data_IF_203501472715
#
_entry.id   IF_203501472715
#
_cell.length_a   1.000
_cell.length_b   1.000
_cell.length_c   1.000
_cell.angle_alpha   90.00
_cell.angle_beta   90.00
_cell.angle_gamma   90.00
#
_symmetry.space_group_name_H-M   'P 1'
#
loop_
_entity.id
_entity.type
_entity.pdbx_description
1 polymer ?
#
# COMPACT_ATOMS: atom_id res chain seq x y z
N UNK A 1 23.84 60.48 0.87
CA UNK A 1 24.00 59.12 1.57
C UNK A 1 23.95 59.01 3.42
N UNK A 2 22.51 59.58 3.92
CA UNK A 2 22.85 59.69 5.18
C UNK A 2 20.88 58.82 5.55
N UNK A 3 20.86 57.18 5.67
CA UNK A 3 19.72 56.93 6.97
C UNK A 3 20.60 55.36 6.95
N UNK A 4 21.40 55.58 7.93
CA UNK A 4 21.67 53.79 8.60
C UNK A 4 20.73 54.09 9.82
N UNK A 5 20.02 53.50 9.72
CA UNK A 5 19.19 53.57 11.34
C UNK A 5 19.37 51.76 11.36
N UNK A 6 20.24 51.82 12.55
CA UNK A 6 20.86 50.94 13.15
C UNK A 6 19.52 49.91 13.68
N UNK A 7 19.01 48.57 13.91
CA UNK A 7 18.26 47.86 14.14
C UNK A 7 17.71 47.97 15.71
N UNK A 8 16.68 48.12 16.11
CA UNK A 8 16.44 48.48 17.61
C UNK A 8 16.38 47.19 17.72
N UNK A 9 16.38 46.97 19.32
CA UNK A 9 16.12 46.27 20.81
C UNK A 9 14.86 45.95 20.55
N UNK A 10 14.11 46.70 19.99
CA UNK A 10 12.32 46.32 19.69
C UNK A 10 11.99 45.36 19.01
N UNK A 11 12.56 45.54 17.43
CA UNK A 11 12.48 44.94 16.14
C UNK A 11 12.97 44.02 16.46
N UNK A 12 14.44 43.34 17.15
CA UNK A 12 14.82 42.24 16.98
C UNK A 12 13.90 41.10 18.00
N UNK A 13 13.37 41.96 18.80
CA UNK A 13 12.42 41.19 19.96
C UNK A 13 10.89 40.67 19.13
N UNK A 14 11.11 41.26 18.07
CA UNK A 14 9.58 41.65 17.81
C UNK A 14 9.90 40.44 16.43
N UNK A 15 10.88 40.32 15.38
CA UNK A 15 11.48 39.73 14.78
C UNK A 15 11.58 38.00 15.60
N UNK A 16 12.03 38.12 15.80
CA UNK A 16 12.31 36.57 17.43
C UNK A 16 10.82 36.01 17.46
N UNK A 17 10.11 36.73 18.07
CA UNK A 17 8.86 36.55 18.36
C UNK A 17 8.22 35.83 16.93
N UNK A 18 7.77 36.45 15.72
CA UNK A 18 7.61 36.40 14.66
C UNK A 18 8.55 34.63 13.92
N UNK A 19 9.61 34.45 14.25
CA UNK A 19 10.04 33.46 14.09
C UNK A 19 9.22 32.17 14.68
N UNK A 20 9.46 32.71 15.95
CA UNK A 20 8.63 31.15 16.81
C UNK A 20 7.43 30.89 16.73
N UNK A 21 6.63 32.02 16.52
CA UNK A 21 5.22 31.52 16.02
C UNK A 21 5.49 30.92 14.33
N UNK A 22 5.81 31.46 13.66
CA UNK A 22 6.00 30.69 12.45
C UNK A 22 6.59 29.21 12.21
N UNK A 23 7.58 28.60 13.27
CA UNK A 23 8.31 27.73 13.24
C UNK A 23 7.26 26.57 14.11
N UNK A 24 6.79 26.63 15.11
CA UNK A 24 5.38 25.85 15.67
C UNK A 24 4.43 25.34 14.35
N UNK A 25 3.89 26.16 13.15
CA UNK A 25 2.99 25.39 12.22
C UNK A 25 3.42 23.92 11.47
N UNK A 26 4.99 25.13 10.97
CA UNK A 26 6.09 24.76 10.02
C UNK A 26 6.70 23.17 10.48
N UNK A 27 6.93 22.74 12.27
CA UNK A 27 7.70 21.51 12.60
C UNK A 27 6.21 20.42 12.49
N UNK A 28 4.77 21.03 12.58
CA UNK A 28 3.97 20.07 12.80
C UNK A 28 3.57 19.60 11.24
N UNK A 29 3.96 20.58 10.32
CA UNK A 29 3.62 20.17 9.22
C UNK A 29 4.61 19.32 8.40
N UNK A 30 6.02 19.24 8.80
CA UNK A 30 6.87 18.88 8.08
C UNK A 30 6.99 16.97 9.05
N UNK A 31 6.77 17.03 10.53
CA UNK A 31 6.57 15.95 11.13
C UNK A 31 5.22 15.13 10.77
N UNK A 32 4.06 15.50 10.06
CA UNK A 32 3.16 14.98 9.46
C UNK A 32 3.11 14.20 8.28
N UNK A 33 3.69 15.57 7.13
CA UNK A 33 4.55 14.96 6.26
C UNK A 33 5.80 13.32 6.17
N UNK A 34 6.33 13.84 6.94
CA UNK A 34 6.99 12.14 7.51
C UNK A 34 6.42 11.21 8.13
N UNK A 35 5.65 11.70 8.52
CA UNK A 35 4.81 10.11 9.17
C UNK A 35 3.88 9.54 8.13
N UNK A 36 3.34 10.56 6.84
CA UNK A 36 2.28 10.06 5.98
C UNK A 36 3.42 9.03 4.82
N UNK A 37 4.55 9.92 4.57
CA UNK A 37 5.62 9.37 3.83
C UNK A 37 5.94 7.69 4.15
N UNK A 38 6.64 7.50 5.52
CA UNK A 38 6.57 6.37 6.38
C UNK A 38 5.39 5.48 6.02
N UNK A 39 4.22 5.50 6.04
CA UNK A 39 3.33 4.75 6.51
C UNK A 39 2.72 4.61 5.09
N UNK A 40 3.01 5.45 3.93
CA UNK A 40 2.97 5.30 2.60
C UNK A 40 3.79 4.03 2.47
N UNK A 41 5.30 3.67 2.45
CA UNK A 41 5.99 3.01 2.22
C UNK A 41 5.80 1.89 2.97
N UNK A 42 5.75 2.10 3.90
CA UNK A 42 5.04 0.67 4.53
C UNK A 42 3.72 -0.06 4.28
N UNK A 43 3.00 0.96 3.32
CA UNK A 43 1.84 0.16 3.05
C UNK A 43 2.07 -0.07 1.45
N UNK A 44 3.38 0.24 0.89
CA UNK A 44 4.06 -0.22 -0.56
C UNK A 44 4.12 -1.33 -0.23
N UNK A 45 5.11 -1.71 0.46
CA UNK A 45 6.15 -2.92 0.54
C UNK A 45 4.81 -3.75 1.06
N UNK A 46 4.04 -3.83 1.83
CA UNK A 46 2.78 -5.02 2.30
C UNK A 46 2.06 -5.10 0.99
N UNK A 47 1.70 -4.29 -0.19
CA UNK A 47 1.48 -4.33 -1.25
C UNK A 47 2.44 -5.57 -2.21
N UNK A 48 3.26 -4.72 -2.09
CA UNK A 48 4.62 -5.63 -3.23
C UNK A 48 4.84 -6.83 -2.58
N UNK A 49 4.57 -7.39 -1.21
CA UNK A 49 4.71 -8.63 -0.73
C UNK A 49 3.82 -9.60 -0.94
N UNK A 50 1.90 -9.20 -0.41
CA UNK A 50 0.85 -9.73 -1.24
C UNK A 50 0.84 -10.50 -2.68
N UNK A 51 1.39 -9.17 -3.27
CA UNK A 51 1.67 -9.66 -4.90
C UNK A 51 2.71 -10.82 -5.43
N UNK A 52 4.02 -10.47 -4.55
CA UNK A 52 4.55 -11.96 -4.97
C UNK A 52 4.43 -12.93 -4.24
N UNK A 53 3.11 -13.04 -3.33
CA UNK A 53 2.67 -13.98 -2.48
C UNK A 53 1.77 -14.52 -3.87
N UNK A 54 0.68 -13.25 -4.24
CA UNK A 54 -0.06 -14.40 -4.85
C UNK A 54 -0.02 -14.74 -6.84
N UNK A 55 1.18 -14.15 -6.72
CA UNK A 55 1.45 -14.79 -7.97
C UNK A 55 2.25 -15.87 -8.04
N UNK A 56 2.95 -16.39 -6.57
CA UNK A 56 3.49 -17.43 -6.61
C UNK A 56 2.47 -18.35 -6.19
N UNK A 57 1.26 -18.22 -5.84
CA UNK A 57 0.22 -19.09 -5.65
C UNK A 57 -0.68 -19.14 -7.06
N UNK A 58 -0.51 -18.38 -8.11
CA UNK A 58 -0.97 -18.39 -9.24
C UNK A 58 -0.34 -19.46 -9.78
N UNK A 59 1.24 -19.58 -9.85
CA UNK A 59 2.19 -20.18 -10.90
C UNK A 59 2.25 -22.07 -9.81
N UNK A 60 2.06 -21.87 -8.57
CA UNK A 60 1.59 -22.90 -8.24
C UNK A 60 0.36 -23.72 -8.64
N UNK A 61 -0.69 -23.06 -8.33
CA UNK A 61 -2.01 -23.59 -8.71
C UNK A 61 -1.45 -24.05 -10.39
N UNK A 62 -1.64 -23.26 -11.27
CA UNK A 62 -0.91 -23.76 -12.78
C UNK A 62 -0.38 -24.98 -12.56
N UNK A 63 0.86 -25.17 -11.86
CA UNK A 63 1.68 -26.43 -11.86
C UNK A 63 0.82 -27.19 -10.96
N UNK A 64 -0.14 -27.39 -10.93
CA UNK A 64 -1.10 -28.09 -9.93
C UNK A 64 -1.01 -28.76 -8.80
N UNK A 65 0.06 -28.13 -7.82
CA UNK A 65 0.65 -27.95 -6.94
C UNK A 65 -0.38 -27.72 -5.99
N UNK A 66 -0.71 -28.52 -4.74
CA UNK A 66 -1.23 -27.82 -3.35
C UNK A 66 -0.51 -26.99 -2.87
N UNK A 67 -1.82 -25.66 -2.52
CA UNK A 67 -1.40 -24.50 -1.90
C UNK A 67 -1.65 -24.59 -0.50
N UNK A 68 -1.02 -24.21 0.25
CA UNK A 68 -0.69 -24.00 1.82
C UNK A 68 -2.28 -22.74 1.94
N UNK A 69 -2.83 -22.91 2.61
CA UNK A 69 -3.80 -21.43 2.82
C UNK A 69 -3.15 -20.55 4.15
N UNK A 70 -2.41 -20.73 4.51
CA UNK A 70 -1.92 -19.77 5.44
C UNK A 70 0.05 -19.98 5.21
N UNK A 71 0.43 -18.68 5.45
CA UNK A 71 1.92 -18.96 5.50
C UNK A 71 2.76 -17.47 6.19
N UNK A 72 3.23 -18.31 6.77
CA UNK A 72 3.91 -17.10 7.90
C UNK A 72 5.07 -16.63 7.63
N UNK A 73 5.35 -15.27 7.56
CA UNK A 73 6.78 -14.69 7.31
C UNK A 73 7.51 -14.27 8.66
N UNK A 74 8.47 -14.11 7.86
CA UNK A 74 9.82 -14.18 8.70
C UNK A 74 9.51 -12.61 10.10
N UNK A 75 8.23 -11.76 9.46
CA UNK A 75 8.35 -10.77 10.41
C UNK A 75 7.02 -11.47 11.90
N UNK A 76 6.89 -13.31 11.42
CA UNK A 76 5.59 -13.42 12.52
C UNK A 76 4.23 -13.05 12.16
N UNK A 77 3.72 -11.86 11.24
CA UNK A 77 2.74 -12.21 10.25
C UNK A 77 2.55 -12.93 10.01
N UNK A 78 0.93 -13.62 10.03
CA UNK A 78 0.24 -14.67 9.03
C UNK A 78 -0.60 -14.41 7.75
N UNK A 79 0.01 -14.87 7.22
CA UNK A 79 -1.16 -14.43 5.58
C UNK A 79 -1.77 -15.46 5.07
N UNK A 80 -3.62 -15.51 5.02
CA UNK A 80 -4.43 -16.23 4.80
C UNK A 80 -4.39 -16.24 3.14
N UNK A 81 -5.09 -17.38 2.52
CA UNK A 81 -5.13 -17.58 1.18
C UNK A 81 -6.31 -17.92 0.93
N UNK A 82 -7.53 -17.28 0.58
CA UNK A 82 -8.75 -18.35 -0.42
C UNK A 82 -8.79 -17.77 -1.84
N UNK A 83 -9.29 -19.97 -1.94
CA UNK A 83 -9.57 -19.70 -3.37
C UNK A 83 -11.42 -19.75 -3.48
N UNK A 84 -11.74 -19.50 -4.33
CA UNK A 84 -12.99 -19.20 -5.11
C UNK A 84 -13.13 -20.06 -6.53
N UNK A 85 -12.86 -20.95 -6.75
CA UNK A 85 -12.63 -21.41 -7.79
C UNK A 85 -14.19 -21.81 -8.95
N UNK A 86 -15.39 -21.55 -8.42
CA UNK A 86 -16.37 -21.05 -9.09
C UNK A 86 -16.71 -19.69 -9.39
N UNK A 87 -15.74 -18.84 -9.63
CA UNK A 87 -16.13 -17.77 -9.82
C UNK A 87 -16.35 -17.34 -10.98
N UNK A 88 -17.25 -17.05 -11.97
CA UNK A 88 -17.48 -16.32 -12.83
C UNK A 88 -17.36 -14.88 -13.13
N UNK A 89 -16.74 -14.16 -14.22
CA UNK A 89 -16.40 -12.37 -14.48
C UNK A 89 -17.30 -12.25 -15.99
N UNK A 90 -17.95 -11.34 -16.21
CA UNK A 90 -18.76 -11.02 -17.30
C UNK A 90 -17.14 -10.31 -17.70
N UNK A 91 -16.36 -10.37 -18.63
CA UNK A 91 -15.65 -9.73 -19.86
C UNK A 91 -16.16 -9.16 -20.76
N UNK A 92 -16.31 -7.24 -20.48
CA UNK A 92 -16.95 -6.53 -21.29
C UNK A 92 -16.78 -6.39 -23.12
N UNK A 93 -15.88 -7.73 -23.32
CA UNK A 93 -15.66 -7.98 -24.72
C UNK A 93 -15.81 -9.29 -25.05
N UNK A 94 -16.15 -10.61 -23.95
CA UNK A 94 -16.88 -11.39 -24.35
C UNK A 94 -18.00 -11.70 -24.30
N UNK A 95 -18.87 -12.48 -25.05
CA UNK A 95 -20.56 -12.71 -25.35
C UNK A 95 -20.73 -13.63 -24.54
N UNK A 96 -19.82 -14.42 -23.61
CA UNK A 96 -19.99 -15.48 -22.70
C UNK A 96 -18.82 -15.26 -21.53
N UNK A 97 -19.52 -15.29 -19.93
CA UNK A 97 -18.84 -15.42 -18.80
C UNK A 97 -17.63 -16.65 -18.64
N UNK A 98 -16.60 -15.63 -18.44
CA UNK A 98 -15.76 -16.51 -18.40
C UNK A 98 -15.22 -16.94 -16.68
N UNK A 99 -15.13 -18.44 -17.14
CA UNK A 99 -15.05 -18.91 -15.93
C UNK A 99 -13.73 -18.97 -15.24
N UNK A 100 -13.25 -18.53 -13.58
CA UNK A 100 -12.35 -18.59 -13.50
C UNK A 100 -12.07 -18.85 -11.85
N UNK A 101 -10.48 -18.70 -11.13
CA UNK A 101 -10.73 -19.07 -9.60
C UNK A 101 -10.34 -17.18 -9.40
N UNK A 102 -10.88 -16.82 -8.26
CA UNK A 102 -10.62 -15.84 -7.52
C UNK A 102 -9.62 -16.27 -6.31
N UNK A 103 -8.89 -15.49 -6.35
CA UNK A 103 -7.25 -15.67 -5.20
C UNK A 103 -7.56 -14.44 -4.28
N UNK A 104 -7.78 -14.66 -3.36
CA UNK A 104 -6.81 -13.37 -2.36
C UNK A 104 -6.32 -13.89 -1.27
N UNK A 105 -5.22 -13.14 -1.16
CA UNK A 105 -4.25 -13.01 -0.10
C UNK A 105 -4.47 -11.64 1.15
N UNK A 106 -4.17 -12.14 1.98
CA UNK A 106 -4.62 -10.93 3.45
C UNK A 106 -3.75 -11.12 4.26
N UNK A 107 -3.29 -10.43 5.15
CA UNK A 107 -2.51 -10.34 6.08
C UNK A 107 -3.06 -10.41 7.20
N UNK A 108 -3.83 -11.69 8.59
CA UNK A 108 -4.72 -11.96 9.16
C UNK A 108 -4.46 -10.69 10.00
N UNK A 109 -5.60 -10.13 10.63
CA UNK A 109 -5.78 -9.38 11.76
C UNK A 109 -5.44 -7.53 11.29
N UNK A 110 -5.13 -7.20 9.52
CA UNK A 110 -5.32 -6.36 9.25
C UNK A 110 -6.83 -6.15 8.36
N UNK A 111 -6.49 -5.08 8.16
CA UNK A 111 -7.58 -4.91 6.36
C UNK A 111 -6.70 -4.66 5.32
N UNK A 112 -5.18 -5.34 5.07
CA UNK A 112 -4.77 -5.56 4.08
C UNK A 112 -4.95 -6.66 2.82
N UNK A 113 -5.47 -6.66 1.87
CA UNK A 113 -5.48 -7.54 1.48
C UNK A 113 -5.84 -7.46 -0.28
N UNK A 114 -5.11 -8.49 -1.40
CA UNK A 114 -5.54 -8.21 -2.56
C UNK A 114 -6.02 -9.43 -3.15
N UNK A 115 -6.87 -9.10 -4.30
CA UNK A 115 -8.04 -9.93 -4.92
C UNK A 115 -7.73 -9.41 -6.34
N UNK A 116 -7.50 -10.91 -6.86
CA UNK A 116 -7.37 -10.93 -8.19
C UNK A 116 -8.29 -12.28 -8.82
N UNK A 117 -8.39 -11.85 -10.08
CA UNK A 117 -9.28 -13.12 -10.60
C UNK A 117 -8.29 -13.36 -11.75
N UNK A 118 -8.24 -15.22 -11.71
CA UNK A 118 -7.55 -15.68 -12.98
C UNK A 118 -8.19 -16.77 -13.40
N UNK A 119 -8.53 -16.22 -14.81
CA UNK A 119 -9.24 -16.77 -15.88
C UNK A 119 -8.52 -18.17 -16.03
N UNK A 120 -9.59 -19.57 -15.98
CA UNK A 120 -9.37 -20.77 -16.51
C UNK A 120 -9.59 -20.44 -18.12
N UNK A 121 -7.95 -20.72 -18.79
CA UNK A 121 -7.87 -20.58 -19.95
C UNK A 121 -8.28 -21.94 -20.74
N UNK A 122 -9.66 -22.11 -21.69
CA UNK A 122 -9.84 -22.58 -22.52
C UNK A 122 -8.62 -22.68 -23.18
N UNK A 123 -7.63 -23.22 -23.84
CA UNK A 123 -7.25 -23.46 -25.16
C UNK A 123 -8.05 -23.99 -26.02
N UNK A 124 -8.34 -23.29 -26.74
CA UNK A 124 -9.20 -23.77 -28.19
C UNK A 124 -7.74 -24.15 -28.65
N UNK A 125 -7.93 -25.52 -28.77
CA UNK A 125 -7.00 -26.06 -29.69
C UNK A 125 -7.62 -25.94 -31.24
#
# INVERSE_FOLDING_TARGET
MKNRKGLTLVEVIVSMTILVIISIPLFNAINTGLMNIVRAGDRTEDIYLLQNIMDESINRIRAGEELETEITLDSGEKVLLSFDSEASMDIAISSEPTQGTLITVEIEGTNKSLTTFVPLTIEKE
#
